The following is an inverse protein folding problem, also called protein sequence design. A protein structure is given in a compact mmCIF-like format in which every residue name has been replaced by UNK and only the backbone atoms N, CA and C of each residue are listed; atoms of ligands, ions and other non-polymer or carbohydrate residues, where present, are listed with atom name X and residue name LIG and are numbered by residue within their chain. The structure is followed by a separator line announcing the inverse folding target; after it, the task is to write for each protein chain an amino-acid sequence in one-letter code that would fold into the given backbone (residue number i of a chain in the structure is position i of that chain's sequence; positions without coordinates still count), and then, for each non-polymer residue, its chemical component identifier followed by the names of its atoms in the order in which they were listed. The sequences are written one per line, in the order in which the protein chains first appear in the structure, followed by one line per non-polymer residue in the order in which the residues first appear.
data_IF_685194829955
#
_entry.id   IF_685194829955
#
_cell.length_a   1.000
_cell.length_b   1.000
_cell.length_c   1.000
_cell.angle_alpha   90.00
_cell.angle_beta   90.00
_cell.angle_gamma   90.00
#
_symmetry.space_group_name_H-M   'P 1'
#
loop_
_entity.id
_entity.type
_entity.pdbx_description
1 polymer ?
#
# COMPACT_ATOMS: atom_id res chain seq x y z
N UNK A 1 7.62 1.20 -42.53
CA UNK A 1 8.54 0.67 -42.61
C UNK A 1 7.95 -0.62 -41.60
N UNK A 2 7.38 -2.14 -42.47
CA UNK A 2 7.40 -3.04 -41.99
C UNK A 2 6.71 -3.83 -42.87
N UNK A 3 6.91 -5.13 -43.95
CA UNK A 3 6.36 -5.61 -44.75
C UNK A 3 5.97 -7.11 -44.68
N UNK A 4 6.89 -7.33 -43.28
CA UNK A 4 6.50 -8.93 -42.65
C UNK A 4 5.49 -8.51 -41.09
N UNK A 5 4.61 -9.50 -41.25
CA UNK A 5 4.13 -9.78 -39.69
C UNK A 5 5.28 -9.42 -38.65
N UNK A 6 5.20 -9.04 -37.69
CA UNK A 6 6.20 -8.25 -36.42
C UNK A 6 6.00 -10.19 -36.35
N UNK A 7 7.35 -10.48 -35.57
CA UNK A 7 7.47 -11.73 -35.25
C UNK A 7 8.53 -11.84 -33.68
N UNK A 8 7.60 -10.55 -33.19
CA UNK A 8 8.10 -10.30 -31.38
C UNK A 8 7.38 -9.67 -30.75
N UNK A 9 7.29 -9.60 -29.44
CA UNK A 9 6.96 -8.89 -28.37
C UNK A 9 7.19 -7.09 -28.85
N UNK A 10 6.41 -6.15 -28.92
CA UNK A 10 6.44 -5.05 -28.76
C UNK A 10 5.97 -4.32 -27.87
N UNK A 11 7.07 -3.48 -26.63
CA UNK A 11 7.45 -2.54 -25.85
C UNK A 11 6.94 -1.05 -27.06
N UNK A 12 5.74 0.05 -26.61
CA UNK A 12 5.47 1.50 -27.50
C UNK A 12 5.14 2.32 -26.62
N UNK A 13 5.12 3.63 -26.83
CA UNK A 13 4.56 4.31 -26.11
C UNK A 13 3.28 4.42 -27.75
N UNK A 14 2.23 5.16 -27.24
CA UNK A 14 0.84 5.01 -27.81
C UNK A 14 1.31 6.66 -28.63
N UNK A 15 0.19 7.00 -29.74
CA UNK A 15 1.02 7.86 -30.46
C UNK A 15 0.47 9.45 -29.87
N UNK A 16 -0.25 9.30 -28.76
CA UNK A 16 -0.81 10.49 -27.81
C UNK A 16 -0.38 10.52 -26.91
N UNK A 17 0.99 9.86 -26.61
CA UNK A 17 1.81 9.89 -25.32
C UNK A 17 2.20 10.93 -24.91
N UNK A 18 1.93 11.88 -23.66
CA UNK A 18 2.82 12.91 -22.95
C UNK A 18 3.26 12.40 -21.86
N UNK A 19 4.28 13.29 -21.62
CA UNK A 19 5.30 13.33 -20.38
C UNK A 19 4.35 13.49 -19.34
N UNK A 20 4.69 12.68 -18.37
CA UNK A 20 3.90 12.46 -16.91
C UNK A 20 4.17 13.98 -16.35
N UNK A 21 3.56 14.87 -16.07
CA UNK A 21 3.56 16.43 -14.71
C UNK A 21 2.61 16.00 -13.91
N UNK A 22 3.00 16.73 -12.76
CA UNK A 22 1.86 16.77 -11.69
C UNK A 22 2.09 17.61 -11.09
N UNK A 23 1.11 18.90 -10.86
CA UNK A 23 0.89 20.28 -10.24
C UNK A 23 0.57 19.91 -9.09
N UNK A 24 1.46 20.72 -8.33
CA UNK A 24 1.47 21.01 -6.91
C UNK A 24 1.01 22.53 -6.03
N UNK A 25 0.24 22.13 -5.40
CA UNK A 25 -0.10 23.29 -4.65
C UNK A 25 0.09 22.79 -2.83
N UNK A 26 0.49 23.61 -2.49
CA UNK A 26 0.33 23.78 -0.62
C UNK A 26 0.47 24.87 -0.12
N UNK A 27 -0.06 25.38 1.53
CA UNK A 27 -0.64 26.02 2.34
C UNK A 27 -0.49 25.66 3.34
N UNK A 28 0.26 26.39 4.23
CA UNK A 28 1.17 26.35 5.61
C UNK A 28 0.64 27.41 6.09
N UNK A 29 0.34 27.44 7.24
CA UNK A 29 0.25 28.30 8.51
C UNK A 29 0.73 28.05 10.13
N UNK A 30 1.30 28.66 10.54
CA UNK A 30 1.27 28.67 11.99
C UNK A 30 1.04 29.19 12.90
N UNK A 31 0.85 29.37 13.78
CA UNK A 31 0.25 30.74 15.20
C UNK A 31 1.09 29.81 16.56
N UNK A 32 1.78 30.65 16.85
CA UNK A 32 2.19 30.78 18.67
C UNK A 32 1.36 31.33 19.49
N UNK A 33 0.68 30.35 20.36
CA UNK A 33 0.14 31.22 21.58
C UNK A 33 0.53 32.14 22.69
N UNK A 34 -0.73 32.53 23.79
CA UNK A 34 0.71 33.21 24.38
C UNK A 34 0.92 32.42 25.40
N UNK A 35 0.68 31.25 25.14
CA UNK A 35 1.24 29.73 26.25
C UNK A 35 2.32 29.47 25.47
N UNK A 36 3.25 29.99 24.56
CA UNK A 36 4.35 29.99 24.12
C UNK A 36 3.96 28.38 23.00
N UNK A 37 2.75 27.54 22.98
CA UNK A 37 2.56 26.90 22.41
C UNK A 37 2.63 27.22 20.43
N UNK A 38 3.49 26.32 19.61
CA UNK A 38 3.53 26.37 18.45
C UNK A 38 2.28 25.32 17.45
N UNK A 39 1.56 25.74 17.00
CA UNK A 39 0.35 25.03 16.41
C UNK A 39 0.56 25.23 14.83
N UNK A 40 0.64 24.15 14.31
CA UNK A 40 0.83 24.17 12.75
C UNK A 40 -0.06 23.35 12.17
N UNK A 41 -0.51 23.96 10.64
CA UNK A 41 -1.07 22.97 9.78
C UNK A 41 -0.53 23.28 8.39
N UNK A 42 -0.78 22.57 7.97
CA UNK A 42 -0.27 22.36 6.45
C UNK A 42 -1.30 21.69 5.38
N UNK A 43 -1.54 21.58 3.96
CA UNK A 43 -2.48 21.27 3.46
C UNK A 43 -1.41 20.76 1.70
N UNK A 44 -1.49 19.95 1.63
CA UNK A 44 -0.75 19.74 0.33
C UNK A 44 -1.74 18.99 -0.60
N UNK A 45 -1.95 19.61 -2.10
CA UNK A 45 -2.41 19.15 -3.29
C UNK A 45 -1.64 19.03 -4.27
N UNK A 46 -1.82 17.81 -4.97
CA UNK A 46 -1.19 17.32 -6.39
C UNK A 46 -2.25 16.31 -7.01
N UNK A 47 -2.19 16.95 -8.12
CA UNK A 47 -3.14 16.74 -9.47
C UNK A 47 -1.83 15.77 -10.60
N UNK A 48 -2.31 14.63 -10.82
CA UNK A 48 -1.58 13.89 -12.15
C UNK A 48 -2.18 14.47 -13.18
N UNK A 49 -1.26 15.00 -13.89
CA UNK A 49 -1.59 14.80 -15.52
C UNK A 49 -0.67 13.98 -15.73
N UNK A 50 -1.42 13.31 -17.66
CA UNK A 50 -0.67 12.83 -18.25
C UNK A 50 0.18 11.36 -17.53
N UNK A 51 -0.79 10.58 -16.39
CA UNK A 51 0.41 9.78 -15.73
C UNK A 51 0.07 8.80 -16.62
N UNK A 52 1.49 8.08 -16.70
CA UNK A 52 1.51 6.52 -17.97
C UNK A 52 0.80 5.33 -17.10
N UNK A 53 -0.46 5.09 -17.97
CA UNK A 53 -0.85 3.62 -17.54
C UNK A 53 -0.12 2.32 -19.10
N UNK A 54 -0.17 1.26 -18.98
CA UNK A 54 -0.31 0.33 -19.51
C UNK A 54 -1.42 -0.62 -19.84
N UNK A 55 -1.58 -1.13 -21.45
CA UNK A 55 -2.03 -1.72 -21.66
C UNK A 55 -1.94 -2.47 -23.07
N UNK A 56 -2.65 -3.65 -23.40
CA UNK A 56 -2.41 -4.92 -24.37
C UNK A 56 -2.82 -4.11 -25.72
N UNK A 57 -2.61 -3.62 -26.78
CA UNK A 57 -2.77 -3.12 -28.19
C UNK A 57 -3.51 -4.23 -29.09
N UNK A 58 -3.50 -5.57 -28.62
CA UNK A 58 -4.18 -6.59 -28.81
C UNK A 58 -5.71 -6.81 -28.56
N UNK A 59 -5.31 -6.06 -26.96
CA UNK A 59 -7.14 -6.55 -26.34
C UNK A 59 -7.57 -5.20 -26.68
N UNK A 60 -7.68 -4.24 -27.40
CA UNK A 60 -8.00 -2.75 -27.35
C UNK A 60 -9.82 -2.97 -27.25
N UNK A 61 -10.29 -3.87 -27.89
CA UNK A 61 -11.84 -4.03 -28.17
C UNK A 61 -12.62 -4.68 -27.13
N UNK A 62 -13.48 -4.71 -26.68
CA UNK A 62 -14.25 -5.42 -25.62
C UNK A 62 -15.30 -6.42 -26.70
N UNK A 63 -14.97 -7.99 -26.15
CA UNK A 63 -15.54 -8.49 -27.19
C UNK A 63 -17.03 -8.91 -26.12
N UNK A 64 -16.76 -9.44 -24.98
CA UNK A 64 -18.01 -9.50 -24.35
C UNK A 64 -18.27 -9.21 -22.85
N UNK A 65 -19.22 -8.76 -21.84
CA UNK A 65 -19.23 -8.11 -20.51
C UNK A 65 -19.30 -9.53 -19.39
N UNK A 66 -18.73 -9.78 -18.78
CA UNK A 66 -18.78 -9.99 -17.06
C UNK A 66 -20.14 -10.27 -16.77
N UNK A 67 -20.56 -11.26 -15.76
CA UNK A 67 -21.92 -11.09 -14.82
C UNK A 67 -22.30 -9.85 -14.21
N UNK A 68 -20.67 -9.26 -13.66
CA UNK A 68 -20.76 -8.11 -12.78
C UNK A 68 -20.90 -6.71 -13.52
N UNK A 69 -20.77 -6.50 -14.50
CA UNK A 69 -20.52 -5.38 -16.06
C UNK A 69 -19.49 -5.75 -16.06
N UNK A 70 -18.17 -5.67 -16.01
CA UNK A 70 -16.86 -5.62 -16.21
C UNK A 70 -16.46 -6.05 -17.72
N UNK A 71 -15.69 -5.53 -18.42
CA UNK A 71 -15.32 -5.76 -19.46
C UNK A 71 -14.60 -6.97 -19.71
N UNK A 72 -15.06 -7.68 -21.09
CA UNK A 72 -14.05 -8.91 -21.23
C UNK A 72 -13.73 -8.82 -23.05
N UNK A 73 -12.02 -9.03 -22.85
CA UNK A 73 -11.21 -8.69 -24.12
C UNK A 73 -10.95 -10.10 -24.58
N UNK A 74 -11.33 -10.15 -26.06
CA UNK A 74 -10.15 -11.34 -26.98
C UNK A 74 -8.81 -10.69 -27.34
N UNK A 75 -8.08 -11.42 -26.92
CA UNK A 75 -6.48 -11.21 -26.86
C UNK A 75 -5.81 -12.28 -27.92
N UNK A 76 -6.97 -13.01 -28.51
CA UNK A 76 -6.30 -14.64 -28.26
C UNK A 76 -5.81 -14.16 -30.56
N UNK A 77 -5.88 -13.70 -30.59
CA UNK A 77 -5.52 -13.38 -32.31
C UNK A 77 -4.19 -13.60 -32.76
N UNK A 78 -3.60 -14.71 -32.06
CA UNK A 78 -2.35 -14.99 -32.45
C UNK A 78 -0.89 -14.05 -32.72
N UNK A 79 -0.75 -12.77 -32.57
CA UNK A 79 -0.08 -12.07 -32.98
C UNK A 79 1.00 -11.68 -31.54
N UNK A 80 2.15 -11.57 -31.21
CA UNK A 80 2.71 -11.47 -30.44
C UNK A 80 3.01 -10.09 -29.17
N UNK A 81 3.12 -10.05 -28.15
CA UNK A 81 2.65 -9.39 -27.10
C UNK A 81 3.00 -8.08 -27.53
N UNK A 82 1.69 -6.62 -27.14
CA UNK A 82 2.09 -5.48 -27.66
C UNK A 82 2.00 -4.65 -26.75
N UNK A 83 2.35 -4.12 -25.86
CA UNK A 83 2.05 -3.45 -24.62
C UNK A 83 2.10 -2.21 -25.01
N UNK A 84 1.56 -1.18 -24.60
CA UNK A 84 1.93 0.44 -25.29
C UNK A 84 1.05 0.69 -23.74
N UNK A 85 2.02 1.98 -24.36
CA UNK A 85 2.11 3.22 -22.79
C UNK A 85 1.33 4.61 -23.08
N UNK A 86 -0.07 4.41 -22.43
CA UNK A 86 -0.87 5.33 -22.24
C UNK A 86 -0.54 6.57 -21.19
N UNK A 87 -1.26 8.01 -21.65
CA UNK A 87 -1.29 8.91 -20.42
C UNK A 87 -2.81 9.55 -20.10
N UNK A 88 -3.17 9.70 -18.93
CA UNK A 88 -4.55 9.72 -18.35
C UNK A 88 -4.18 10.62 -17.29
N UNK A 89 -5.27 11.63 -17.11
CA UNK A 89 -5.42 12.90 -16.32
C UNK A 89 -6.42 12.19 -15.38
N UNK A 90 -5.48 10.95 -14.55
CA UNK A 90 -6.18 10.77 -13.62
C UNK A 90 -5.02 10.19 -12.06
N UNK A 91 -5.82 10.37 -10.80
CA UNK A 91 -4.63 10.47 -9.52
C UNK A 91 -4.48 11.43 -9.04
N UNK A 92 -4.57 11.45 -7.46
CA UNK A 92 -4.25 12.99 -6.95
C UNK A 92 -3.97 12.57 -5.62
N UNK A 93 -3.72 13.49 -4.79
CA UNK A 93 -3.19 13.56 -3.20
C UNK A 93 -3.50 14.49 -2.86
N UNK A 94 -4.15 14.79 -1.55
CA UNK A 94 -4.63 15.09 -0.35
C UNK A 94 -3.95 15.05 0.33
N UNK A 95 -3.34 15.59 1.32
CA UNK A 95 -2.51 15.85 2.89
C UNK A 95 -2.85 16.96 3.73
N UNK A 96 -3.52 16.59 5.00
CA UNK A 96 -3.63 17.60 6.06
C UNK A 96 -2.79 17.44 6.72
N UNK A 97 -1.67 18.14 7.27
CA UNK A 97 -0.77 17.83 8.46
C UNK A 97 -1.22 18.76 9.40
N UNK A 98 -1.35 18.37 10.74
CA UNK A 98 -1.59 18.88 11.99
C UNK A 98 -0.87 18.80 12.97
N UNK A 99 0.30 20.00 13.39
CA UNK A 99 1.43 20.07 14.74
C UNK A 99 1.20 20.76 15.41
N UNK A 100 1.79 19.77 16.72
CA UNK A 100 1.77 21.17 18.24
C UNK A 100 3.06 20.86 18.74
N UNK A 101 3.68 22.09 19.08
CA UNK A 101 5.09 21.63 19.67
C UNK A 101 5.05 22.61 21.08
N UNK A 102 5.90 22.23 21.96
CA UNK A 102 6.07 23.43 23.27
C UNK A 102 7.55 22.69 23.97
N UNK A 103 8.01 23.86 24.34
CA UNK A 103 9.22 23.27 25.32
C UNK A 103 9.11 23.56 26.30
N UNK A 104 9.40 23.70 27.52
CA UNK A 104 9.13 24.65 28.69
C UNK A 104 10.21 24.27 30.18
N UNK A 105 10.40 24.24 30.89
CA UNK A 105 11.58 24.23 32.09
C UNK A 105 10.10 23.46 33.25
N UNK A 106 10.70 22.75 34.24
CA UNK A 106 10.01 22.00 35.12
C UNK A 106 10.85 21.71 36.76
N UNK A 107 10.67 21.73 37.41
CA UNK A 107 11.54 21.89 39.09
C UNK A 107 12.56 20.34 38.36
N UNK A 108 12.16 19.24 37.15
CA UNK A 108 12.51 18.25 37.57
C UNK A 108 13.44 18.24 36.06
N UNK A 109 13.67 19.44 35.08
CA UNK A 109 14.36 19.18 34.20
C UNK A 109 13.71 19.74 33.00
N UNK A 110 14.15 20.48 31.73
CA UNK A 110 13.80 21.04 30.66
C UNK A 110 12.76 20.12 30.02
N UNK A 111 11.62 20.27 29.29
CA UNK A 111 10.74 19.22 28.44
C UNK A 111 10.55 20.08 27.19
N UNK A 112 10.73 19.09 26.16
CA UNK A 112 9.83 19.70 24.71
C UNK A 112 9.44 18.58 23.85
N UNK A 113 8.41 18.58 23.82
CA UNK A 113 7.44 18.22 22.89
C UNK A 113 7.04 18.35 21.60
N UNK A 114 6.49 17.95 20.71
CA UNK A 114 6.11 17.81 19.51
C UNK A 114 4.89 16.68 19.17
N UNK A 115 4.01 16.92 18.60
CA UNK A 115 3.44 15.40 18.14
C UNK A 115 2.81 16.33 16.51
N UNK A 116 2.43 15.15 15.68
CA UNK A 116 1.93 15.82 14.57
C UNK A 116 0.77 14.54 14.35
N UNK A 117 0.18 14.73 13.44
CA UNK A 117 -1.23 13.63 12.88
C UNK A 117 -0.92 14.18 11.19
N UNK A 118 -0.75 13.31 10.51
CA UNK A 118 -1.37 13.54 8.82
C UNK A 118 -2.09 12.68 8.16
N UNK A 119 -3.10 13.53 7.81
CA UNK A 119 -4.28 12.68 7.29
C UNK A 119 -3.97 12.76 5.62
N UNK A 120 -3.96 11.69 4.74
CA UNK A 120 -3.92 11.79 3.50
C UNK A 120 -4.97 10.99 3.16
N UNK A 121 -5.48 11.27 1.68
CA UNK A 121 -5.93 10.86 0.52
C UNK A 121 -5.42 10.92 -0.45
N UNK A 122 -5.20 9.85 -1.19
CA UNK A 122 -3.87 9.28 -2.18
C UNK A 122 -4.26 8.17 -3.45
N UNK A 123 -4.83 8.85 -4.44
CA UNK A 123 -5.21 8.16 -5.73
C UNK A 123 -3.83 7.80 -6.52
N UNK A 124 -4.26 6.62 -7.24
CA UNK A 124 -3.28 6.56 -8.75
C UNK A 124 -3.96 5.78 -9.38
N UNK A 125 -3.35 5.14 -10.61
CA UNK A 125 -3.74 4.04 -11.18
C UNK A 125 -3.33 2.78 -11.01
N UNK A 126 -2.69 2.12 -10.61
CA UNK A 126 -1.86 1.54 -9.87
C UNK A 126 -0.63 0.77 -10.36
N UNK A 127 -0.52 1.29 -11.26
CA UNK A 127 0.76 1.14 -12.32
C UNK A 127 1.96 1.63 -11.94
N UNK A 128 3.28 0.64 -12.56
CA UNK A 128 4.14 1.46 -12.63
C UNK A 128 5.67 0.85 -11.47
N UNK A 129 4.86 0.01 -10.87
CA UNK A 129 5.48 -0.54 -10.19
C UNK A 129 6.66 -1.57 -9.52
N UNK A 130 6.87 -2.16 -11.34
CA UNK A 130 7.84 -3.38 -11.83
C UNK A 130 9.00 -2.79 -13.26
N UNK A 131 9.43 -4.05 -13.31
CA UNK A 131 10.73 -3.43 -14.01
C UNK A 131 10.67 -3.34 -15.97
N UNK A 132 9.70 -4.24 -15.93
CA UNK A 132 9.16 -4.68 -17.64
C UNK A 132 7.47 -4.22 -18.45
N UNK A 133 7.37 -3.41 -19.44
CA UNK A 133 6.33 -3.02 -19.82
C UNK A 133 4.96 -3.85 -18.89
N UNK A 134 5.75 -5.73 -19.48
CA UNK A 134 4.66 -6.42 -19.32
C UNK A 134 4.51 -6.80 -17.67
N UNK A 135 5.53 -6.81 -17.27
CA UNK A 135 5.20 -6.75 -15.64
C UNK A 135 4.34 -5.38 -15.17
N UNK A 136 4.64 -4.79 -15.56
CA UNK A 136 3.67 -2.92 -15.08
C UNK A 136 2.41 -3.22 -15.55
N UNK A 137 2.20 -3.88 -16.67
CA UNK A 137 0.25 -4.18 -17.26
C UNK A 137 -0.36 -5.18 -16.43
N UNK A 138 0.71 -6.35 -15.65
CA UNK A 138 0.03 -7.65 -15.10
C UNK A 138 0.54 -7.42 -13.82
N UNK A 139 1.12 -6.87 -12.79
CA UNK A 139 1.78 -6.64 -11.25
C UNK A 139 1.04 -5.91 -10.66
N UNK A 140 -0.86 -5.57 -11.06
CA UNK A 140 -1.74 -5.14 -10.09
C UNK A 140 -3.00 -5.38 -9.88
N UNK A 141 -3.58 -5.27 -8.93
CA UNK A 141 -5.19 -5.69 -8.37
C UNK A 141 -5.94 -4.97 -9.52
N UNK A 142 -6.02 -5.51 -10.43
CA UNK A 142 -7.55 -4.65 -11.81
C UNK A 142 -8.45 -4.77 -11.36
N UNK A 143 -9.49 -3.55 -12.03
CA UNK A 143 -10.85 -3.88 -12.28
C UNK A 143 -10.55 -4.08 -14.00
N UNK A 144 -10.00 -3.31 -14.58
CA UNK A 144 -9.56 -3.26 -15.88
C UNK A 144 -8.30 -3.35 -16.19
N UNK A 145 -7.67 -4.27 -17.14
CA UNK A 145 -6.54 -3.89 -17.36
C UNK A 145 -5.94 -3.16 -19.04
N UNK A 146 -7.20 -3.03 -19.63
CA UNK A 146 -7.23 -2.12 -20.98
C UNK A 146 -7.92 -0.71 -20.77
N UNK A 147 -7.96 -0.25 -19.55
CA UNK A 147 -8.79 1.22 -19.16
C UNK A 147 -7.98 1.46 -17.98
N UNK A 148 -7.39 2.70 -18.26
CA UNK A 148 -7.04 2.79 -16.44
C UNK A 148 -7.96 3.69 -15.52
N UNK A 149 -8.27 3.20 -14.27
CA UNK A 149 -8.72 3.79 -13.55
C UNK A 149 -8.36 4.61 -12.12
N UNK A 150 -8.54 5.24 -11.87
CA UNK A 150 -8.05 5.98 -10.56
C UNK A 150 -8.82 5.18 -9.22
N UNK A 151 -7.80 5.26 -7.67
CA UNK A 151 -8.43 4.19 -6.81
C UNK A 151 -7.20 4.45 -5.76
N UNK A 152 -7.48 4.29 -5.04
CA UNK A 152 -6.57 3.70 -3.65
C UNK A 152 -5.05 3.39 -4.10
N UNK A 153 -3.81 4.36 -3.48
CA UNK A 153 -2.42 4.34 -4.33
C UNK A 153 -2.00 3.04 -3.11
N UNK A 154 -1.18 2.32 -3.89
CA UNK A 154 -0.34 1.23 -2.73
C UNK A 154 0.63 1.98 -1.94
N UNK A 155 1.07 3.06 -2.42
CA UNK A 155 1.97 3.92 -1.27
C UNK A 155 1.30 4.85 -0.29
N UNK A 156 -0.14 4.68 -0.25
CA UNK A 156 -0.88 5.64 0.69
C UNK A 156 -0.49 5.35 2.50
N UNK A 157 -0.54 6.53 3.12
CA UNK A 157 -0.50 6.35 4.35
C UNK A 157 -1.59 7.47 5.05
N UNK A 158 -2.33 6.69 4.82
CA UNK A 158 -3.78 7.18 5.13
C UNK A 158 -3.61 8.46 6.30
N UNK A 159 -3.31 7.61 7.65
CA UNK A 159 -2.92 8.48 8.57
C UNK A 159 -1.31 7.96 9.16
N UNK A 160 -0.78 8.91 9.81
CA UNK A 160 0.68 8.82 10.23
C UNK A 160 0.48 10.25 11.51
N UNK A 161 1.39 9.22 12.70
CA UNK A 161 1.34 9.96 13.49
C UNK A 161 2.68 9.78 14.22
N UNK A 162 3.00 10.96 14.82
CA UNK A 162 4.92 11.19 14.99
C UNK A 162 4.29 11.87 16.62
N UNK A 163 5.46 11.49 17.57
CA UNK A 163 5.38 11.90 18.85
C UNK A 163 7.00 12.09 19.06
N UNK A 164 7.42 13.00 19.84
CA UNK A 164 8.25 13.36 20.01
C UNK A 164 8.71 14.22 21.73
N UNK A 165 9.13 13.49 22.59
CA UNK A 165 9.48 13.89 24.37
C UNK A 165 10.77 13.83 24.52
N UNK A 166 11.25 14.66 24.78
CA UNK A 166 12.54 15.34 25.13
C UNK A 166 12.70 15.48 26.80
N UNK A 167 13.37 14.60 27.67
CA UNK A 167 13.78 15.51 29.14
C UNK A 167 15.16 15.67 28.80
N UNK A 168 15.68 17.01 29.57
CA UNK A 168 16.50 17.23 29.73
C UNK A 168 17.17 17.60 31.02
N UNK A 169 18.06 17.70 31.93
CA UNK A 169 18.39 17.66 33.23
C UNK A 169 19.97 17.84 33.47
N UNK A 170 21.08 18.56 34.07
CA UNK A 170 22.14 18.57 34.24
C UNK A 170 22.02 17.81 35.98
N UNK A 171 22.20 16.25 35.21
CA UNK A 171 22.42 15.56 37.13
C UNK A 171 23.63 15.72 37.25
N UNK A 172 24.70 15.97 36.44
CA UNK A 172 25.92 16.34 37.10
C UNK A 172 26.16 17.95 36.81
N UNK A 173 27.03 18.35 37.50
CA UNK A 173 26.76 19.87 37.24
C UNK A 173 28.07 20.45 35.91
N UNK A 174 27.31 21.01 35.19
CA UNK A 174 27.53 21.69 33.83
C UNK A 174 27.42 20.63 32.24
N UNK A 175 26.93 18.94 33.01
CA UNK A 175 27.04 18.54 32.13
C UNK A 175 25.18 17.48 31.78
N UNK A 176 24.68 18.03 30.94
CA UNK A 176 23.51 17.39 30.52
C UNK A 176 23.22 16.04 30.37
N UNK A 177 21.92 15.52 30.82
CA UNK A 177 21.81 14.03 30.40
C UNK A 177 20.44 14.53 29.58
N UNK A 178 20.31 13.75 29.01
CA UNK A 178 18.82 14.22 27.84
C UNK A 178 18.67 12.96 27.89
N UNK A 179 16.86 12.70 28.05
CA UNK A 179 16.42 10.97 27.47
C UNK A 179 15.28 11.71 26.36
N UNK A 180 15.28 11.08 25.41
CA UNK A 180 14.43 11.29 24.43
C UNK A 180 13.51 10.29 23.96
N UNK A 181 12.40 10.31 23.41
CA UNK A 181 11.15 9.33 22.96
C UNK A 181 10.71 9.53 22.00
N UNK A 182 11.12 9.19 21.14
CA UNK A 182 10.26 9.15 19.53
C UNK A 182 9.28 7.90 19.52
N UNK A 183 7.93 8.12 19.11
CA UNK A 183 7.25 7.13 18.80
C UNK A 183 6.72 7.40 16.96
N UNK A 184 6.58 6.62 16.84
CA UNK A 184 5.91 6.84 15.32
C UNK A 184 4.35 5.72 15.28
N UNK A 185 3.20 5.98 15.12
CA UNK A 185 2.00 5.29 14.57
C UNK A 185 1.29 5.79 13.09
N UNK A 186 0.90 4.61 11.99
CA UNK A 186 0.48 5.09 10.73
C UNK A 186 -0.25 3.52 10.47
N UNK A 187 -1.08 3.64 9.55
CA UNK A 187 -1.92 2.78 8.83
C UNK A 187 -0.96 2.07 8.14
N UNK A 188 -1.43 0.50 8.15
CA UNK A 188 -0.37 -0.26 7.12
C UNK A 188 -0.69 -0.56 5.90
N UNK A 189 0.07 -0.45 4.94
CA UNK A 189 -0.23 -0.45 3.73
C UNK A 189 -1.22 -1.67 3.23
N UNK A 190 -1.60 -0.28 2.16
CA UNK A 190 -3.38 -1.20 1.48
C UNK A 190 -3.24 -1.97 0.67
N UNK A 191 -4.02 -3.09 0.57
CA UNK A 191 -4.15 -4.40 -0.34
C UNK A 191 -5.26 -4.58 -0.94
N UNK A 192 -5.40 -5.15 -2.17
CA UNK A 192 -6.65 -5.42 -2.44
C UNK A 192 -7.16 -6.56 -2.86
N UNK A 193 -8.46 -6.92 -2.70
CA UNK A 193 -8.60 -8.27 -2.89
C UNK A 193 -9.66 -9.21 -4.62
N UNK A 194 -8.61 -10.56 -4.74
CA UNK A 194 -8.35 -10.32 -5.89
C UNK A 194 -8.70 -12.01 -6.04
N UNK A 195 -9.46 -12.12 -7.38
CA UNK A 195 -9.72 -13.68 -8.10
C UNK A 195 -8.18 -14.35 -7.94
N UNK A 196 -8.09 -15.50 -7.39
CA UNK A 196 -7.20 -16.23 -7.82
C UNK A 196 -6.53 -16.61 -9.41
N UNK A 197 -6.22 -16.28 -10.34
CA UNK A 197 -5.98 -15.99 -11.79
C UNK A 197 -4.68 -16.91 -12.11
N UNK A 198 -4.25 -17.74 -10.74
CA UNK A 198 -2.45 -18.13 -11.37
C UNK A 198 -3.01 -19.15 -12.66
N UNK A 199 -2.41 -18.93 -14.12
CA UNK A 199 -2.95 -19.32 -15.09
C UNK A 199 -4.56 -20.04 -15.19
N UNK A 200 -5.20 -18.80 -15.32
CA UNK A 200 -6.75 -18.87 -15.20
C UNK A 200 -7.23 -17.86 -15.22
N UNK A 201 -7.58 -17.10 -16.37
CA UNK A 201 -8.46 -15.59 -16.43
C UNK A 201 -9.79 -15.89 -16.32
N UNK A 202 -10.35 -14.86 -15.47
CA UNK A 202 -11.48 -14.69 -15.35
C UNK A 202 -12.08 -13.94 -16.12
N UNK A 203 -11.01 -12.75 -17.55
CA UNK A 203 -11.78 -12.28 -18.00
C UNK A 203 -11.00 -12.25 -19.28
N UNK A 204 -10.87 -13.65 -19.71
CA UNK A 204 -10.71 -13.52 -21.16
C UNK A 204 -12.07 -14.49 -21.71
N UNK A 205 -12.02 -14.59 -23.04
CA UNK A 205 -13.42 -15.35 -23.70
C UNK A 205 -12.62 -16.30 -24.13
N UNK A 206 -13.59 -17.41 -23.67
CA UNK A 206 -13.28 -19.07 -23.62
C UNK A 206 -12.35 -19.39 -22.67
N UNK A 207 -12.36 -18.46 -21.23
CA UNK A 207 -12.11 -18.82 -20.36
C UNK A 207 -10.81 -20.01 -20.46
N UNK A 208 -9.52 -20.41 -19.36
CA UNK A 208 -8.81 -21.05 -18.97
C UNK A 208 -7.22 -20.52 -18.99
N UNK A 209 -6.24 -20.84 -19.57
CA UNK A 209 -5.06 -21.00 -19.74
C UNK A 209 -5.08 -19.35 -20.28
N UNK A 210 -4.66 -18.32 -19.91
CA UNK A 210 -4.78 -16.85 -19.91
C UNK A 210 -3.25 -17.05 -21.48
N UNK A 211 -3.70 -16.24 -22.32
CA UNK A 211 -3.32 -16.00 -24.07
C UNK A 211 -1.93 -14.45 -23.71
N UNK A 212 -2.02 -14.15 -22.58
CA UNK A 212 -1.42 -12.79 -22.28
C UNK A 212 -0.08 -13.94 -20.90
N UNK A 213 1.03 -13.05 -20.43
CA UNK A 213 1.89 -13.14 -19.75
C UNK A 213 1.10 -13.28 -18.52
N UNK A 214 0.29 -14.82 -18.03
CA UNK A 214 -0.22 -15.25 -16.45
C UNK A 214 0.90 -15.94 -16.40
N UNK A 215 2.25 -15.29 -15.74
CA UNK A 215 3.23 -16.24 -15.34
C UNK A 215 3.10 -16.44 -14.32
N UNK A 216 2.08 -17.11 -13.39
CA UNK A 216 2.30 -17.37 -12.48
C UNK A 216 2.54 -16.31 -10.86
N UNK A 217 2.44 -14.98 -11.61
CA UNK A 217 2.92 -14.63 -10.83
C UNK A 217 2.76 -12.63 -11.11
N UNK A 218 1.60 -12.75 -11.54
CA UNK A 218 0.87 -11.66 -11.89
C UNK A 218 -0.28 -11.93 -10.52
N UNK A 219 -0.65 -10.22 -10.51
CA UNK A 219 -2.02 -9.64 -9.91
C UNK A 219 -3.46 -9.88 -10.73
N UNK A 220 -3.96 -10.78 -9.74
CA UNK A 220 -5.67 -10.90 -10.18
C UNK A 220 -6.18 -10.03 -10.42
N UNK A 221 -7.67 -10.02 -11.10
CA UNK A 221 -8.64 -8.99 -11.44
C UNK A 221 -9.40 -8.86 -9.89
N UNK A 222 -9.80 -7.74 -9.63
CA UNK A 222 -10.38 -7.07 -8.23
C UNK A 222 -11.88 -8.25 -8.17
N UNK A 223 -11.88 -9.25 -7.00
CA UNK A 223 -12.66 -9.67 -6.45
C UNK A 223 -14.11 -9.08 -6.60
N UNK A 224 -15.41 -10.05 -7.76
CA UNK A 224 -16.58 -9.73 -7.41
C UNK A 224 -17.03 -10.80 -5.89
N UNK A 225 -17.75 -9.86 -4.79
CA UNK A 225 -18.68 -10.64 -3.51
C UNK A 225 -19.56 -10.91 -3.72
N UNK A 226 -20.02 -12.03 -3.68
CA UNK A 226 -21.20 -12.24 -3.98
C UNK A 226 -22.01 -12.26 -2.26
N UNK A 227 -23.58 -11.52 -2.38
CA UNK A 227 -23.77 -11.59 -1.15
C UNK A 227 -24.63 -12.72 -0.83
N UNK A 228 -24.64 -13.70 -1.23
CA UNK A 228 -24.87 -14.86 -0.77
C UNK A 228 -24.99 -15.75 -1.30
N UNK A 229 -25.14 -17.58 -1.26
CA UNK A 229 -25.89 -18.42 -2.08
C UNK A 229 -27.09 -18.10 -3.05
N UNK A 230 -27.88 -16.90 -2.52
CA UNK A 230 -28.79 -16.29 -4.00
C UNK A 230 -28.46 -15.28 -4.24
N UNK A 231 -27.44 -15.05 -4.37
CA UNK A 231 -26.83 -14.13 -5.57
C UNK A 231 -26.91 -13.90 -6.69
N UNK A 232 -27.36 -13.22 -7.43
CA UNK A 232 -27.89 -13.64 -8.96
C UNK A 232 -26.71 -13.86 -9.77
N UNK A 233 -25.08 -13.53 -9.36
CA UNK A 233 -23.89 -13.89 -10.10
C UNK A 233 -23.20 -14.63 -9.69
N UNK A 234 -23.88 -15.62 -8.57
CA UNK A 234 -23.32 -16.43 -7.89
C UNK A 234 -23.87 -17.85 -8.75
N UNK A 235 -22.77 -18.88 -9.49
CA UNK A 235 -23.16 -20.11 -9.76
C UNK A 235 -23.62 -21.10 -8.78
N UNK A 236 -25.11 -21.97 -8.76
CA UNK A 236 -25.14 -22.89 -7.79
C UNK A 236 -24.28 -24.19 -7.58
N UNK A 237 -23.43 -24.36 -9.00
CA UNK A 237 -22.28 -24.80 -9.46
C UNK A 237 -21.00 -24.99 -8.70
N UNK A 238 -20.96 -23.63 -8.55
CA UNK A 238 -19.91 -23.30 -7.50
C UNK A 238 -19.32 -24.40 -6.20
N UNK A 239 -17.95 -24.27 -6.03
CA UNK A 239 -17.25 -26.11 -5.31
C UNK A 239 -18.17 -27.12 -6.00
N UNK A 240 -18.46 -27.27 -7.34
CA UNK A 240 -18.83 -28.73 -7.75
C UNK A 240 -20.25 -28.74 -7.34
N UNK A 241 -20.94 -27.68 -6.31
CA UNK A 241 -22.16 -28.16 -5.85
C UNK A 241 -22.14 -28.47 -4.22
N UNK A 242 -20.62 -28.46 -4.19
CA UNK A 242 -20.66 -29.37 -2.26
C UNK A 242 -21.51 -27.66 -1.49
N UNK A 243 -21.79 -27.99 -0.76
CA UNK A 243 -22.87 -26.99 0.19
C UNK A 243 -21.95 -26.81 1.32
N UNK A 244 -20.94 -27.56 1.80
CA UNK A 244 -19.71 -27.53 2.81
C UNK A 244 -18.88 -26.18 1.93
N UNK A 245 -18.40 -26.91 1.10
CA UNK A 245 -17.15 -25.82 0.47
C UNK A 245 -18.68 -24.23 0.23
N UNK A 246 -19.31 -24.23 -0.36
CA UNK A 246 -20.08 -22.88 -0.33
C UNK A 246 -20.24 -21.94 0.61
N UNK A 247 -20.34 -23.06 1.57
CA UNK A 247 -20.49 -22.57 3.48
C UNK A 247 -19.21 -22.25 4.18
N UNK A 248 -17.86 -22.34 3.64
CA UNK A 248 -16.77 -22.34 3.95
C UNK A 248 -16.16 -21.18 3.10
N UNK A 249 -16.53 -20.51 1.83
CA UNK A 249 -16.56 -18.93 1.03
C UNK A 249 -16.98 -18.38 1.95
N UNK A 250 -18.71 -18.11 2.17
CA UNK A 250 -19.34 -17.57 3.23
C UNK A 250 -18.75 -17.40 4.38
N UNK A 251 -18.26 -18.63 5.06
CA UNK A 251 -17.59 -18.10 5.86
C UNK A 251 -16.16 -17.25 6.53
N UNK A 252 -15.70 -17.42 5.17
CA UNK A 252 -14.61 -16.63 4.89
C UNK A 252 -14.66 -15.20 4.57
N UNK A 253 -15.47 -15.31 3.31
CA UNK A 253 -16.20 -13.76 3.34
C UNK A 253 -16.89 -12.80 4.53
N UNK A 254 -17.81 -13.25 5.35
CA UNK A 254 -18.39 -13.14 6.32
C UNK A 254 -17.11 -12.95 7.86
N UNK A 255 -16.34 -13.62 7.55
CA UNK A 255 -15.05 -13.32 8.66
C UNK A 255 -13.98 -11.80 8.33
N UNK A 256 -14.38 -11.93 7.14
CA UNK A 256 -13.00 -10.81 6.65
C UNK A 256 -13.89 -9.10 6.23
N UNK A 257 -12.63 -8.44 5.53
CA UNK A 257 -13.13 -7.27 5.64
C UNK A 257 -13.81 -7.60 4.20
N UNK A 258 -13.82 -8.68 3.60
CA UNK A 258 -14.96 -8.83 2.13
C UNK A 258 -16.45 -8.31 2.43
N UNK A 259 -16.99 -8.58 3.45
CA UNK A 259 -18.36 -8.91 3.93
C UNK A 259 -18.51 -7.29 3.68
N UNK A 260 -18.43 -6.29 3.94
CA UNK A 260 -18.44 -4.98 3.35
C UNK A 260 -18.99 -4.55 1.78
N UNK A 261 -18.07 -5.72 1.28
CA UNK A 261 -18.45 -5.58 -0.29
C UNK A 261 -19.26 -6.29 -1.12
N UNK A 262 -20.49 -7.26 0.03
CA UNK A 262 -21.27 -8.20 -0.59
C UNK A 262 -22.49 -7.60 -1.69
N UNK A 263 -22.50 -8.46 -2.75
CA UNK A 263 -23.01 -7.88 -3.70
C UNK A 263 -22.66 -6.88 -4.75
N UNK A 264 -20.90 -6.93 -4.62
CA UNK A 264 -20.67 -5.79 -5.72
C UNK A 264 -18.99 -6.42 -5.75
N UNK A 265 -18.05 -5.44 -6.28
CA UNK A 265 -16.87 -5.73 -6.61
C UNK A 265 -15.70 -5.03 -5.14
N UNK A 266 -14.93 -6.22 -4.87
CA UNK A 266 -13.78 -5.62 -3.60
C UNK A 266 -13.04 -4.15 -5.01
N UNK A 267 -13.06 -2.65 -3.58
CA UNK A 267 -12.50 -1.72 -4.24
C UNK A 267 -10.71 -2.05 -4.60
N UNK A 268 -10.40 -2.00 -5.22
CA UNK A 268 -8.64 -1.37 -5.79
C UNK A 268 -8.11 -0.95 -4.04
N UNK A 269 -7.26 -1.62 -3.49
CA UNK A 269 -6.38 -1.20 -2.50
C UNK A 269 -7.71 -0.42 -1.21
N UNK A 270 -8.76 -1.01 -1.13
CA UNK A 270 -10.12 -0.73 -0.26
C UNK A 270 -9.79 -0.82 1.50
N UNK A 271 -8.70 -2.31 1.77
CA UNK A 271 -8.55 -2.24 3.13
C UNK A 271 -7.03 -2.17 2.96
N UNK A 272 -6.59 -2.52 4.68
CA UNK A 272 -5.06 -1.83 4.84
C UNK A 272 -4.28 -3.43 5.71
N UNK A 273 -3.05 -3.46 5.60
CA UNK A 273 -2.52 -4.03 6.51
C UNK A 273 -2.58 -3.48 8.23
N UNK A 274 -2.18 -4.38 9.09
CA UNK A 274 -2.12 -4.11 10.50
C UNK A 274 -1.45 -2.42 10.68
N UNK A 275 -1.99 -1.93 11.67
CA UNK A 275 -1.31 -0.42 11.85
C UNK A 275 -0.31 -0.79 12.57
N UNK A 276 0.65 -0.14 12.73
CA UNK A 276 2.07 -0.44 13.50
C UNK A 276 2.65 0.49 13.71
N UNK A 277 3.47 0.07 15.26
CA UNK A 277 3.55 1.50 16.52
C UNK A 277 5.25 1.35 16.59
N UNK A 278 6.22 2.00 16.04
CA UNK A 278 7.20 1.75 16.37
C UNK A 278 7.38 3.17 17.72
N UNK A 279 8.31 2.93 19.40
CA UNK A 279 8.80 3.49 19.77
C UNK A 279 10.43 3.28 19.79
N UNK A 280 10.92 4.50 19.96
CA UNK A 280 12.67 4.53 19.92
C UNK A 280 12.71 5.14 21.36
N UNK A 281 14.11 5.18 22.02
CA UNK A 281 14.60 5.54 22.90
C UNK A 281 16.04 5.70 22.87
N UNK A 282 16.73 7.18 23.39
CA UNK A 282 17.68 7.45 23.19
C UNK A 282 17.88 7.90 24.60
N UNK A 283 19.21 7.69 25.11
CA UNK A 283 19.74 8.22 26.47
C UNK A 283 21.04 9.06 25.96
N UNK A 284 21.08 9.84 26.36
CA UNK A 284 22.81 10.92 26.33
C UNK A 284 22.91 11.40 27.52
N UNK A 285 24.08 11.26 27.68
CA UNK A 285 25.09 11.70 28.99
C UNK A 285 26.13 12.61 28.62
N UNK A 286 26.07 13.76 28.77
CA UNK A 286 27.69 14.41 28.47
C UNK A 286 28.50 14.40 29.90
N UNK A 287 29.60 14.39 29.68
CA UNK A 287 30.55 14.11 30.43
C UNK A 287 32.20 15.30 30.23
N UNK A 288 32.80 15.92 31.53
CA UNK A 288 34.00 16.43 30.95
C UNK A 288 34.72 15.74 29.76
N UNK A 289 35.65 16.19 29.70
CA UNK A 289 36.70 15.80 28.39
C UNK A 289 37.75 15.06 29.28
N UNK A 290 38.67 14.94 28.45
CA UNK A 290 40.03 15.30 29.01
C UNK A 290 41.04 16.38 29.56
N UNK A 291 40.59 17.24 28.45
CA UNK A 291 41.13 18.85 28.80
C UNK A 291 40.57 19.74 29.14
N UNK A 292 40.59 20.74 29.61
CA UNK A 292 39.07 22.16 29.32
C UNK A 292 39.22 22.08 28.17
N UNK A 293 37.77 22.76 28.24
CA UNK A 293 36.40 22.92 27.60
C UNK A 293 36.28 21.77 26.59
N UNK A 294 37.48 21.08 26.78
CA UNK A 294 36.72 19.53 25.73
C UNK A 294 34.86 18.92 26.58
N UNK A 295 34.57 18.14 25.45
CA UNK A 295 33.08 17.47 26.46
C UNK A 295 33.44 15.71 25.50
N UNK A 296 33.10 14.99 26.79
CA UNK A 296 32.40 13.12 26.20
C UNK A 296 30.73 13.37 26.00
N UNK A 297 30.57 12.32 25.29
CA UNK A 297 29.03 12.10 25.13
C UNK A 297 28.99 10.58 24.93
N UNK A 298 28.19 9.95 26.12
CA UNK A 298 27.78 8.66 25.81
C UNK A 298 26.33 8.78 25.93
N UNK A 299 26.33 7.77 24.61
CA UNK A 299 24.91 7.84 24.21
C UNK A 299 24.46 6.11 24.07
N UNK A 300 23.27 5.68 24.84
CA UNK A 300 22.58 4.82 24.15
C UNK A 300 21.39 4.91 23.53
N UNK A 301 21.06 3.75 22.19
CA UNK A 301 19.91 4.32 21.46
C UNK A 301 19.47 2.70 21.45
N UNK A 302 17.89 2.73 21.50
CA UNK A 302 17.12 1.67 21.47
C UNK A 302 16.24 1.88 20.50
N UNK A 303 16.20 1.44 19.14
CA UNK A 303 15.49 1.52 18.19
C UNK A 303 14.23 0.01 18.16
N UNK A 304 13.46 0.69 18.55
CA UNK A 304 11.89 -0.37 18.84
C UNK A 304 12.00 -0.48 19.87
N UNK A 305 12.59 -0.14 21.17
CA UNK A 305 11.93 -0.83 22.49
C UNK A 305 10.43 -1.32 22.90
N UNK A 306 9.75 -0.79 22.13
CA UNK A 306 8.27 -1.52 22.21
C UNK A 306 8.44 -3.29 21.76
N UNK A 307 9.16 -3.67 20.72
CA UNK A 307 9.73 -4.98 20.26
C UNK A 307 10.32 -5.67 21.37
N UNK A 308 11.57 -4.89 22.25
CA UNK A 308 12.24 -5.47 22.90
C UNK A 308 11.51 -5.89 24.55
N UNK A 309 10.27 -5.46 24.51
CA UNK A 309 9.54 -5.46 25.92
C UNK A 309 8.38 -6.59 25.38
N UNK A 310 8.09 -6.64 24.35
CA UNK A 310 7.17 -7.47 24.22
C UNK A 310 7.15 -7.87 22.19
N UNK A 311 7.79 -9.13 22.45
CA UNK A 311 7.43 -9.54 20.58
C UNK A 311 6.90 -9.05 19.99
N UNK A 312 5.22 -8.87 20.45
CA UNK A 312 4.04 -8.32 19.64
C UNK A 312 4.04 -7.10 19.32
N UNK A 313 4.83 -6.73 20.03
CA UNK A 313 4.81 -4.84 19.52
C UNK A 313 5.70 -4.42 18.69
N UNK A 314 5.52 -3.34 17.89
CA UNK A 314 6.23 -3.11 16.72
C UNK A 314 6.95 -3.42 16.02
N UNK A 315 5.60 -4.80 15.54
CA UNK A 315 5.51 -5.56 14.57
C UNK A 315 4.99 -4.30 12.95
N UNK A 316 5.60 -4.22 11.98
CA UNK A 316 5.70 -3.93 10.95
C UNK A 316 5.38 -4.95 10.00
N UNK A 317 3.89 -5.40 9.39
CA UNK A 317 3.31 -6.44 8.36
C UNK A 317 2.89 -5.82 7.42
N UNK A 318 3.09 -6.39 6.51
CA UNK A 318 2.69 -6.10 5.25
C UNK A 318 1.64 -7.45 4.43
N UNK A 319 0.83 -7.10 3.59
CA UNK A 319 0.57 -7.91 2.58
C UNK A 319 1.52 -7.74 1.63
N UNK A 320 1.81 -8.75 1.24
CA UNK A 320 3.63 -8.84 -0.56
C UNK A 320 3.06 -7.73 -1.13
N UNK A 321 4.11 -7.71 -2.12
CA UNK A 321 4.05 -7.19 -3.43
C UNK A 321 3.34 -8.39 -4.22
N UNK A 322 2.45 -8.39 -4.76
CA UNK A 322 2.05 -7.57 -6.13
C UNK A 322 0.46 -6.53 -5.12
N UNK A 323 0.48 -6.61 -3.86
CA UNK A 323 -0.04 -5.71 -2.89
C UNK A 323 -1.77 -6.37 -2.86
N UNK A 324 -1.81 -7.66 -3.47
CA UNK A 324 -2.93 -8.85 -4.03
C UNK A 324 -3.07 -9.70 -2.41
N UNK A 325 -4.57 -9.83 -2.14
CA UNK A 325 -4.95 -11.05 -1.43
C UNK A 325 -5.94 -12.08 -2.01
N UNK A 326 -5.13 -13.08 -2.95
CA UNK A 326 -5.90 -13.80 -3.99
C UNK A 326 -6.79 -15.23 -3.21
N UNK A 327 -8.16 -14.43 -3.27
CA UNK A 327 -8.98 -15.42 -2.16
C UNK A 327 -9.77 -16.35 -2.58
N UNK A 328 -10.09 -16.57 -3.95
CA UNK A 328 -10.56 -17.79 -4.89
C UNK A 328 -10.88 -17.81 -6.48
N UNK A 329 -10.48 -19.09 -6.86
CA UNK A 329 -10.64 -18.88 -8.40
C UNK A 329 -12.11 -18.59 -8.94
N UNK A 330 -12.32 -18.64 -9.94
CA UNK A 330 -13.39 -18.43 -10.76
C UNK A 330 -13.40 -18.69 -12.44
N UNK A 331 -14.58 -18.85 -12.48
CA UNK A 331 -14.78 -18.92 -14.04
C UNK A 331 -16.41 -18.63 -14.23
N UNK A 332 -16.81 -17.99 -15.76
CA UNK A 332 -17.82 -17.70 -15.96
C UNK A 332 -18.56 -18.90 -16.79
N UNK A 333 -19.54 -19.04 -16.33
CA UNK A 333 -20.73 -20.59 -16.67
C UNK A 333 -22.37 -19.34 -16.31
N UNK A 334 -22.63 -19.84 -17.67
CA UNK A 334 -24.16 -18.85 -17.98
C UNK A 334 -24.58 -17.48 -17.29
N UNK A 335 -23.24 -16.73 -17.93
CA UNK A 335 -23.61 -15.82 -17.02
C UNK A 335 -23.20 -15.36 -15.18
N UNK A 336 -22.71 -16.37 -14.77
CA UNK A 336 -22.86 -15.83 -13.13
C UNK A 336 -20.94 -16.58 -13.14
N UNK A 337 -20.50 -16.14 -11.79
CA UNK A 337 -19.26 -16.92 -11.59
C UNK A 337 -19.81 -17.88 -11.10
N UNK A 338 -18.49 -19.55 -11.69
CA UNK A 338 -19.02 -20.13 -10.86
C UNK A 338 -17.57 -20.12 -10.07
N UNK A 339 -17.48 -20.07 -8.70
CA UNK A 339 -16.35 -20.46 -7.73
C UNK A 339 -15.63 -21.56 -7.42
N UNK A 340 -14.27 -21.49 -7.35
CA UNK A 340 -13.79 -22.64 -7.14
C UNK A 340 -12.27 -22.37 -6.55
N UNK A 341 -11.66 -23.86 -5.47
CA UNK A 341 -11.05 -23.37 -5.16
C UNK A 341 -10.26 -22.07 -4.37
N UNK A 342 -10.77 -22.50 -2.82
CA UNK A 342 -10.83 -21.02 -1.96
C UNK A 342 -9.39 -21.47 -1.70
N UNK A 343 -8.95 -20.53 -1.48
CA UNK A 343 -7.15 -20.50 -0.64
C UNK A 343 -7.20 -20.41 0.07
N UNK A 344 -6.41 -21.00 1.25
CA UNK A 344 -6.33 -20.90 2.58
C UNK A 344 -5.96 -19.57 3.30
N UNK A 345 -6.26 -19.20 4.05
CA UNK A 345 -6.10 -18.24 4.95
C UNK A 345 -4.89 -17.59 5.12
N UNK A 346 -3.85 -18.20 5.22
CA UNK A 346 -2.32 -17.94 5.11
C UNK A 346 -2.24 -17.66 3.52
N UNK A 347 -2.50 -18.41 2.87
CA UNK A 347 -2.12 -17.82 1.16
C UNK A 347 -3.07 -16.69 1.52
N UNK A 348 -3.98 -16.50 1.32
CA UNK A 348 -4.89 -15.03 0.81
C UNK A 348 -3.93 -13.70 1.91
N UNK A 349 -3.53 -13.53 3.48
CA UNK A 349 -3.48 -12.93 3.49
C UNK A 349 -1.62 -12.43 3.05
N UNK A 350 -1.18 -13.28 2.92
CA UNK A 350 -0.10 -13.40 2.17
C UNK A 350 1.14 -12.80 2.59
N UNK A 351 1.20 -12.06 4.53
CA UNK A 351 1.79 -11.63 4.63
C UNK A 351 3.13 -11.58 5.18
N UNK A 352 4.28 -10.66 5.19
CA UNK A 352 5.26 -10.43 5.37
C UNK A 352 5.20 -9.14 6.40
N UNK A 353 6.49 -9.93 7.06
CA UNK A 353 7.06 -9.40 8.51
C UNK A 353 8.28 -8.19 7.88
N UNK A 354 8.00 -7.24 7.87
CA UNK A 354 9.43 -6.48 7.54
C UNK A 354 10.65 -6.28 8.64
N UNK A 355 11.68 -6.22 8.34
CA UNK A 355 13.29 -6.27 9.71
C UNK A 355 13.13 -5.23 10.14
N UNK A 356 12.70 -4.08 10.09
CA UNK A 356 12.03 -2.51 10.93
C UNK A 356 11.43 -3.41 12.57
N UNK A 357 10.69 -4.32 12.56
CA UNK A 357 10.10 -4.90 13.29
C UNK A 357 11.00 -5.58 14.48
N UNK A 358 12.47 -5.96 14.37
CA UNK A 358 13.25 -6.09 15.18
C UNK A 358 13.53 -5.23 16.45
N UNK A 359 14.07 -5.11 17.13
CA UNK A 359 15.18 -4.36 18.23
C UNK A 359 16.02 -4.32 18.09
N UNK A 360 16.79 -3.00 18.24
CA UNK A 360 18.52 -2.83 17.71
C UNK A 360 18.69 -1.98 18.93
N UNK A 361 20.12 -2.21 19.81
CA UNK A 361 20.97 -1.34 20.58
C UNK A 361 21.88 -0.95 19.89
N UNK A 362 22.45 0.14 20.07
CA UNK A 362 23.19 1.03 19.90
C UNK A 362 23.90 1.51 21.10
N UNK A 363 25.25 1.45 21.40
CA UNK A 363 26.38 2.57 22.21
C UNK A 363 27.37 2.86 21.43
N UNK A 364 27.22 4.71 21.87
CA UNK A 364 28.10 5.22 21.37
C UNK A 364 28.91 5.93 22.17
N UNK A 365 29.87 6.21 22.16
CA UNK A 365 30.81 7.45 22.42
C UNK A 365 31.02 8.71 21.66
N UNK A 366 31.38 10.04 22.26
CA UNK A 366 31.53 10.90 21.12
C UNK A 366 32.42 11.86 21.97
N UNK A 367 33.46 12.51 21.21
CA UNK A 367 34.18 13.93 22.12
C UNK A 367 34.29 14.67 21.32
N UNK A 368 34.23 15.79 22.04
CA UNK A 368 34.25 17.30 20.88
C UNK A 368 35.38 17.88 21.79
N UNK A 369 35.71 18.29 20.76
CA UNK A 369 37.90 18.60 20.74
C UNK A 369 37.67 20.72 20.67
#
# INVERSE_FOLDING_TARGET
LATKAPNGSVNALGDAFEIPTTLKASLGAAYITESDWLLSVDVLYNDLENASFWFDQRCAVQAETAPDGRPIYDCSGGNPEAIVIGSTDQGSGLLYAFAVSKDWDTTYGAIDMFASVTLSDVEDIGYGTSSTATSNYSDFAAYDRQRPRSGVSNFETETAIKFRLNWSKDLFSGYETKVSLFATGRTGQPYSYTFNENNSCVFDVGGGRCARESRNDDAGHLLYVPSGPSDPLFAATSFGGDPVEQQAFFNYINGSELAQYAGGIAARNGDTSRWSTIVDLRIKQELPGFLPEHRAMLFFDIENLGNLLNSDWGRVERTRYEYERDVVSASIVDGQYEYSRLNSTRSIENLETLSRSVWQLQLGIKYDF
#
